data_IF_602348025467
#
_entry.id   IF_602348025467
#
_cell.length_a   1.000
_cell.length_b   1.000
_cell.length_c   1.000
_cell.angle_alpha   90.00
_cell.angle_beta   90.00
_cell.angle_gamma   90.00
#
_symmetry.space_group_name_H-M   'P 1'
#
loop_
_entity.id
_entity.type
_entity.pdbx_description
1 polymer ?
#
# COMPACT_ATOMS: atom_id res chain seq x y z
N UNK A 1 8.10 -7.57 8.76
CA UNK A 1 7.83 -9.47 9.38
C UNK A 1 7.74 -10.07 8.19
N UNK A 2 8.47 -10.52 7.47
CA UNK A 2 7.78 -11.45 6.37
C UNK A 2 6.28 -11.93 6.30
N UNK A 3 6.48 -13.10 8.43
CA UNK A 3 5.63 -13.91 7.98
C UNK A 3 4.11 -13.20 8.53
N UNK A 4 4.40 -12.05 8.59
CA UNK A 4 2.74 -11.07 9.08
C UNK A 4 2.32 -11.19 7.10
N UNK A 5 3.40 -10.84 6.41
CA UNK A 5 2.59 -10.60 5.26
C UNK A 5 2.27 -11.98 4.73
N UNK A 6 2.95 -12.92 4.58
CA UNK A 6 2.79 -13.98 3.86
C UNK A 6 1.20 -14.50 4.61
N UNK A 7 0.88 -14.31 6.04
CA UNK A 7 0.04 -14.62 6.85
C UNK A 7 -1.21 -13.97 6.14
N UNK A 8 -1.15 -12.76 6.12
CA UNK A 8 -2.46 -11.72 5.46
C UNK A 8 -2.86 -12.61 3.88
N UNK A 9 -1.64 -12.71 2.92
CA UNK A 9 -1.47 -12.94 1.92
C UNK A 9 -2.26 -14.76 1.74
N UNK A 10 -2.32 -15.64 2.45
CA UNK A 10 -2.96 -16.31 3.06
C UNK A 10 -4.48 -16.10 2.98
N UNK A 11 -4.63 -15.45 4.30
CA UNK A 11 -5.83 -15.16 4.55
C UNK A 11 -6.74 -14.42 3.60
N UNK A 12 -6.07 -13.93 2.92
CA UNK A 12 -6.83 -12.54 1.70
C UNK A 12 -7.11 -13.46 0.73
N UNK A 13 -6.14 -14.61 -0.05
CA UNK A 13 -6.47 -15.50 -0.48
C UNK A 13 -7.56 -16.74 -0.26
N UNK A 14 -7.57 -16.80 0.32
CA UNK A 14 -8.69 -18.02 1.22
C UNK A 14 -10.09 -16.87 1.35
N UNK A 15 -10.00 -15.97 2.04
CA UNK A 15 -11.11 -14.96 2.38
C UNK A 15 -11.75 -14.61 0.61
N UNK A 16 -11.38 -14.23 -0.50
CA UNK A 16 -11.37 -13.79 -1.95
C UNK A 16 -12.23 -15.20 -2.35
N UNK A 17 -11.74 -16.38 -2.54
CA UNK A 17 -11.94 -17.89 -2.49
C UNK A 17 -13.52 -18.21 -1.75
N UNK A 18 -13.52 -17.99 -0.76
CA UNK A 18 -14.98 -18.36 0.27
C UNK A 18 -15.67 -17.39 0.03
N UNK A 19 -15.18 -16.17 -0.40
CA UNK A 19 -16.61 -15.13 -0.94
C UNK A 19 -17.12 -15.22 -2.19
N UNK A 20 -16.38 -15.75 -3.25
CA UNK A 20 -16.46 -16.53 -4.23
C UNK A 20 -17.91 -16.97 -4.43
N UNK A 21 -17.57 -18.38 -3.60
CA UNK A 21 -18.41 -19.20 -3.53
C UNK A 21 -19.70 -18.80 -2.59
N UNK A 22 -19.70 -18.21 -1.58
CA UNK A 22 -20.47 -17.93 -0.89
C UNK A 22 -21.96 -16.75 -1.37
N UNK A 23 -21.43 -16.13 -2.48
CA UNK A 23 -22.17 -15.04 -3.80
C UNK A 23 -22.78 -15.98 -4.70
N UNK A 24 -22.44 -17.23 -4.57
CA UNK A 24 -22.97 -18.29 -5.61
C UNK A 24 -23.73 -19.25 -5.19
N UNK A 25 -24.27 -19.42 -4.01
CA UNK A 25 -24.75 -20.05 -3.08
C UNK A 25 -24.54 -21.18 -2.76
N UNK A 26 -23.23 -21.67 -3.38
CA UNK A 26 -22.88 -22.98 -3.17
C UNK A 26 -22.00 -23.61 -2.10
N UNK A 27 -22.16 -24.99 -2.04
CA UNK A 27 -21.31 -25.57 -0.63
C UNK A 27 -19.81 -25.10 -0.63
N UNK A 28 -19.47 -24.24 0.93
CA UNK A 28 -18.58 -23.62 1.43
C UNK A 28 -17.02 -24.18 0.34
N UNK A 29 -17.08 -25.29 0.33
CA UNK A 29 -15.51 -26.37 0.00
C UNK A 29 -15.94 -27.18 -1.07
N UNK A 30 -16.45 -27.01 -1.94
CA UNK A 30 -16.60 -27.67 -3.25
C UNK A 30 -14.92 -28.47 -3.64
N UNK A 31 -13.92 -27.24 -4.04
CA UNK A 31 -12.70 -27.88 -4.27
C UNK A 31 -11.64 -26.79 -3.47
N UNK A 32 -11.13 -27.79 -2.42
CA UNK A 32 -10.49 -27.52 -1.74
C UNK A 32 -8.88 -27.09 -1.79
N UNK A 33 -8.89 -27.93 -3.64
CA UNK A 33 -7.36 -27.55 -4.09
C UNK A 33 -7.23 -25.87 -4.80
N UNK A 34 -8.02 -25.52 -5.28
CA UNK A 34 -8.50 -24.66 -5.54
C UNK A 34 -8.11 -23.03 -4.88
N UNK A 35 -8.51 -23.44 -3.27
CA UNK A 35 -8.04 -22.45 -2.26
C UNK A 35 -7.22 -22.29 -2.04
N UNK A 36 -6.18 -23.64 -1.57
CA UNK A 36 -4.35 -23.82 -1.72
C UNK A 36 -3.94 -22.41 -3.07
N UNK A 37 -4.49 -22.88 -4.38
CA UNK A 37 -4.19 -21.79 -5.00
C UNK A 37 -4.13 -20.53 -5.41
N UNK A 38 -5.42 -19.96 -4.49
CA UNK A 38 -5.89 -19.24 -4.03
C UNK A 38 -4.93 -18.26 -2.87
N UNK A 39 -4.60 -19.08 -1.83
CA UNK A 39 -3.29 -18.83 -0.97
C UNK A 39 -2.03 -18.50 -1.53
N UNK A 40 -1.47 -19.41 -2.27
CA UNK A 40 -0.34 -19.49 -2.98
C UNK A 40 -0.21 -18.10 -4.10
N UNK A 41 -1.20 -17.76 -4.52
CA UNK A 41 -1.44 -16.74 -5.18
C UNK A 41 -1.17 -15.02 -4.31
N UNK A 42 -2.08 -15.30 -3.55
CA UNK A 42 -2.11 -14.26 -2.27
C UNK A 42 -1.24 -13.81 -1.64
N UNK A 43 0.00 -15.24 -1.40
CA UNK A 43 1.14 -15.03 -0.66
C UNK A 43 2.07 -14.03 -1.88
N UNK A 44 1.63 -14.78 -2.98
CA UNK A 44 3.08 -14.03 -4.04
C UNK A 44 2.66 -12.66 -4.17
N UNK A 45 1.11 -12.37 -4.41
CA UNK A 45 0.59 -10.97 -4.44
C UNK A 45 1.61 -9.36 -2.98
N UNK A 46 1.12 -10.57 -1.84
CA UNK A 46 1.47 -9.25 -0.69
C UNK A 46 3.02 -9.57 -0.88
N UNK A 47 3.68 -10.61 -1.42
CA UNK A 47 5.41 -10.27 -1.40
C UNK A 47 5.68 -9.53 -1.97
N UNK A 48 5.10 -9.53 -3.55
CA UNK A 48 5.53 -8.52 -4.67
C UNK A 48 5.40 -6.66 -4.39
N UNK A 49 3.79 -6.75 -3.69
CA UNK A 49 3.40 -5.73 -3.19
C UNK A 49 4.36 -5.38 -1.88
N UNK A 50 4.71 -5.45 -0.96
CA UNK A 50 5.58 -4.90 -0.13
C UNK A 50 7.14 -4.47 -0.84
N UNK A 51 7.31 -5.17 -1.97
CA UNK A 51 8.55 -4.78 -2.35
C UNK A 51 8.18 -3.54 -3.26
N UNK A 52 6.98 -3.23 -4.02
CA UNK A 52 6.19 -2.20 -4.75
C UNK A 52 6.75 -1.27 -3.78
N UNK A 53 5.85 -1.13 -2.51
CA UNK A 53 5.73 -0.07 -1.27
C UNK A 53 7.00 0.45 -0.85
N UNK A 54 8.07 -0.36 -0.35
CA UNK A 54 9.64 0.15 -0.50
C UNK A 54 9.74 0.86 -1.94
N UNK A 55 10.00 0.85 -2.79
CA UNK A 55 9.89 1.29 -4.10
C UNK A 55 9.16 2.87 -4.20
N UNK A 56 7.86 2.89 -4.20
CA UNK A 56 7.09 3.69 -4.39
C UNK A 56 7.93 4.72 -3.10
N UNK A 57 7.96 4.67 -1.96
CA UNK A 57 8.16 5.46 -1.18
C UNK A 57 9.55 6.40 -1.60
N UNK A 58 10.42 5.25 -1.82
CA UNK A 58 12.12 5.98 -2.54
C UNK A 58 11.67 7.02 -3.65
N UNK A 59 10.59 6.65 -4.34
CA UNK A 59 10.40 7.47 -5.48
C UNK A 59 9.51 8.83 -4.98
N UNK A 60 8.77 8.60 -4.24
CA UNK A 60 7.91 10.00 -3.26
C UNK A 60 8.87 10.98 -3.10
N UNK A 61 9.77 10.13 -2.36
CA UNK A 61 10.96 11.24 -1.74
C UNK A 61 11.32 11.98 -2.55
N UNK A 62 12.28 11.65 -4.06
CA UNK A 62 12.51 11.86 -5.03
C UNK A 62 11.63 13.14 -5.65
N UNK A 63 10.41 12.57 -5.53
CA UNK A 63 9.49 13.90 -6.19
C UNK A 63 9.16 15.22 -5.63
N UNK A 64 8.94 14.32 -3.81
CA UNK A 64 9.47 15.89 -2.83
C UNK A 64 10.53 16.48 -3.25
N UNK A 65 11.71 16.02 -2.70
CA UNK A 65 13.14 16.69 -3.17
C UNK A 65 12.75 17.53 -4.57
N UNK A 66 12.58 17.12 -5.77
CA UNK A 66 12.40 17.37 -7.33
C UNK A 66 11.34 19.00 -7.12
N UNK A 67 9.90 18.55 -5.79
CA UNK A 67 8.86 19.84 -6.03
C UNK A 67 9.97 20.67 -5.43
N UNK A 68 10.53 20.61 -3.93
CA UNK A 68 11.00 21.38 -2.98
C UNK A 68 12.36 22.17 -3.89
N UNK A 69 12.87 21.79 -5.06
CA UNK A 69 14.04 22.22 -5.42
C UNK A 69 13.35 23.08 -6.87
N UNK A 70 11.97 22.84 -7.50
CA UNK A 70 11.15 23.55 -8.25
C UNK A 70 10.62 24.35 -7.79
N UNK A 71 10.01 24.95 -6.31
CA UNK A 71 9.35 25.53 -6.03
C UNK A 71 10.44 26.58 -5.36
N UNK A 72 11.77 26.26 -4.35
CA UNK A 72 13.01 27.27 -4.28
C UNK A 72 13.23 28.43 -5.42
N UNK A 73 13.54 27.35 -6.58
CA UNK A 73 13.83 28.41 -8.22
C UNK A 73 12.75 29.25 -8.46
N UNK A 74 11.41 29.23 -7.74
CA UNK A 74 10.04 30.26 -8.13
C UNK A 74 10.37 31.44 -6.90
N UNK A 75 10.95 31.17 -5.77
CA UNK A 75 10.84 32.06 -4.42
C UNK A 75 12.28 33.05 -4.52
N UNK A 76 12.77 33.27 -5.01
CA UNK A 76 14.29 33.92 -5.12
C UNK A 76 14.07 34.95 -4.89
N UNK A 77 12.80 35.45 -4.52
CA UNK A 77 12.68 37.09 -4.55
C UNK A 77 11.84 37.53 -3.09
N UNK A 78 12.08 36.33 -1.66
CA UNK A 78 12.00 37.45 -0.38
C UNK A 78 13.11 36.05 0.46
N UNK A 79 13.75 37.04 0.96
CA UNK A 79 14.74 36.60 2.24
C UNK A 79 13.15 36.89 3.87
N UNK A 80 13.73 36.23 4.90
CA UNK A 80 15.21 34.95 5.71
C UNK A 80 14.16 34.14 6.32
N UNK A 81 14.76 33.01 6.46
CA UNK A 81 13.76 31.91 7.12
C UNK A 81 12.94 32.16 8.58
N UNK A 82 11.92 31.79 8.11
CA UNK A 82 10.80 31.68 9.17
C UNK A 82 10.34 30.74 9.35
N UNK A 83 9.96 29.64 10.81
CA UNK A 83 9.93 28.57 11.22
C UNK A 83 8.54 27.89 10.90
N UNK A 84 7.77 26.65 10.16
CA UNK A 84 6.59 26.66 10.12
C UNK A 84 5.73 26.77 11.11
N UNK A 85 4.79 27.63 10.23
CA UNK A 85 3.71 28.05 10.52
C UNK A 85 2.72 27.98 9.37
N UNK A 86 2.35 26.26 9.72
CA UNK A 86 1.16 25.85 8.60
C UNK A 86 0.45 24.28 9.93
N UNK A 87 0.65 24.35 10.61
CA UNK A 87 -0.27 23.30 11.88
C UNK A 87 -1.17 24.26 12.60
N UNK A 88 -1.72 25.85 12.33
CA UNK A 88 -2.13 26.22 13.04
C UNK A 88 -3.75 26.26 12.23
N UNK A 89 -4.12 25.97 11.20
CA UNK A 89 -5.28 25.90 11.06
C UNK A 89 -6.40 24.71 11.15
N UNK A 90 -5.84 23.76 11.53
CA UNK A 90 -6.52 22.55 11.80
C UNK A 90 -7.17 22.22 13.54
N UNK A 91 -7.76 23.10 14.25
CA UNK A 91 -8.17 23.04 15.32
C UNK A 91 -9.39 23.96 15.78
N UNK A 92 -10.90 23.00 15.57
CA UNK A 92 -12.14 24.19 16.45
C UNK A 92 -11.66 24.50 17.29
#
# INVERSE_FOLDING_TARGET
MPATATMIGALLGLSTQIYSNALRKLPLMRHPWEHVLGMGLGVVAINQLVKWEVKLDQDLDKLLEKSKAANERRYFVRSPKEPDVIYDCLSP
#
